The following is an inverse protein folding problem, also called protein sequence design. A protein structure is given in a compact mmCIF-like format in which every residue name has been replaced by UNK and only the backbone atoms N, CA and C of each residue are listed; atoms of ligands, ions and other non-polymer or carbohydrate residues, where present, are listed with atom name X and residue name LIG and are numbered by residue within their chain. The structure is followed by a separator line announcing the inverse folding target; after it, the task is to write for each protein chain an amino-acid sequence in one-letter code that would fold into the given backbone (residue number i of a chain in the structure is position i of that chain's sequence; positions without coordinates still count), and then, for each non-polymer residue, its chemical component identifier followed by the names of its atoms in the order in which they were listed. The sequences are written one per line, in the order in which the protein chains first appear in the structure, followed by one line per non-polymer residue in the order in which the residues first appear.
data_IF_743800787650
#
_entry.id   IF_743800787650
#
_cell.length_a   1.000
_cell.length_b   1.000
_cell.length_c   1.000
_cell.angle_alpha   90.00
_cell.angle_beta   90.00
_cell.angle_gamma   90.00
#
_symmetry.space_group_name_H-M   'P 1'
#
loop_
_entity.id
_entity.type
_entity.pdbx_description
1 polymer ?
#
# COMPACT_ATOMS: atom_id res chain seq x y z
N UNK A 1 1.15 15.53 -4.20
CA UNK A 1 1.28 14.81 -5.38
C UNK A 1 0.95 13.85 -6.07
N UNK A 2 0.42 12.90 -6.79
CA UNK A 2 -0.43 11.87 -7.06
C UNK A 2 0.52 10.48 -7.16
N UNK A 3 0.93 9.52 -6.40
CA UNK A 3 1.32 8.06 -6.36
C UNK A 3 1.61 8.20 -8.00
N UNK A 4 2.54 8.34 -9.02
CA UNK A 4 2.69 7.73 -10.49
C UNK A 4 1.72 6.52 -10.66
N UNK A 5 1.75 5.57 -10.27
CA UNK A 5 1.26 4.29 -10.15
C UNK A 5 -0.05 4.34 -9.17
N UNK A 6 -1.39 4.33 -9.89
CA UNK A 6 -2.33 3.54 -9.24
C UNK A 6 -1.91 2.03 -8.50
N UNK A 7 -2.55 2.77 -7.26
CA UNK A 7 -2.50 1.45 -6.06
C UNK A 7 -3.23 0.56 -6.77
N UNK A 8 -2.41 -0.39 -7.11
CA UNK A 8 -2.87 -1.93 -7.80
C UNK A 8 -3.68 -2.55 -5.99
N UNK A 9 -4.83 -2.46 -5.89
CA UNK A 9 -5.33 -3.09 -4.68
C UNK A 9 -5.32 -4.19 -5.02
N UNK A 10 -4.71 -5.06 -3.92
CA UNK A 10 -4.98 -6.52 -4.10
C UNK A 10 -6.52 -7.04 -3.85
N UNK A 11 -6.64 -7.00 -5.26
CA UNK A 11 -8.38 -7.26 -5.51
C UNK A 11 -8.16 -8.93 -5.20
N UNK A 12 -9.30 -9.67 -4.60
CA UNK A 12 -9.05 -11.04 -3.98
C UNK A 12 -8.80 -11.84 -4.86
N UNK A 13 -8.04 -12.27 -6.06
CA UNK A 13 -7.42 -13.03 -6.39
C UNK A 13 -6.40 -13.28 -5.80
N UNK A 14 -5.89 -14.63 -6.04
CA UNK A 14 -4.73 -15.24 -5.46
C UNK A 14 -3.70 -14.55 -5.37
N UNK A 15 -3.29 -14.07 -4.54
CA UNK A 15 -2.24 -13.16 -3.63
C UNK A 15 -0.80 -13.93 -3.73
N UNK A 16 -0.95 -15.28 -4.00
CA UNK A 16 -0.09 -16.11 -3.51
C UNK A 16 0.51 -16.41 -2.64
N UNK A 17 1.46 -17.20 -2.16
CA UNK A 17 2.39 -17.51 -0.92
C UNK A 17 2.54 -16.34 -0.56
N UNK A 18 2.64 -16.31 1.53
CA UNK A 18 3.13 -15.35 2.18
C UNK A 18 4.25 -14.65 2.29
N UNK A 19 5.07 -14.94 1.39
CA UNK A 19 6.48 -14.37 0.89
C UNK A 19 6.31 -13.35 -0.36
N UNK A 20 5.66 -14.05 -0.88
CA UNK A 20 5.22 -13.32 -2.29
C UNK A 20 4.35 -11.88 -2.38
N UNK A 21 3.41 -12.72 -1.46
CA UNK A 21 2.18 -11.44 -1.16
C UNK A 21 3.15 -9.71 -0.43
N UNK A 22 3.58 -10.46 0.30
CA UNK A 22 4.45 -9.60 1.33
C UNK A 22 5.59 -8.70 0.30
N UNK A 23 6.60 -9.59 -0.36
CA UNK A 23 7.02 -8.66 -0.83
C UNK A 23 6.97 -7.93 -2.34
N UNK A 24 5.79 -8.42 -2.69
CA UNK A 24 4.70 -7.40 -3.71
C UNK A 24 4.28 -6.49 -2.55
N UNK A 25 3.66 -6.46 -2.17
CA UNK A 25 3.39 -4.83 -1.23
C UNK A 25 4.33 -3.92 -0.76
N UNK A 26 5.55 -4.26 -0.46
CA UNK A 26 7.03 -3.61 -0.22
C UNK A 26 7.43 -3.18 -1.50
N UNK A 27 7.23 -3.83 -2.40
CA UNK A 27 7.98 -3.65 -3.83
C UNK A 27 6.91 -2.41 -4.48
N UNK A 28 5.56 -2.24 -4.13
CA UNK A 28 4.38 -1.42 -4.44
C UNK A 28 4.63 0.19 -3.93
N UNK A 29 4.53 -0.26 -2.68
CA UNK A 29 5.17 1.03 -1.92
C UNK A 29 6.05 1.69 -1.66
N UNK A 30 7.56 0.91 -1.74
CA UNK A 30 8.70 1.53 -1.17
C UNK A 30 8.82 1.72 -3.30
N UNK A 31 9.07 1.20 -3.48
CA UNK A 31 9.84 0.72 -5.06
C UNK A 31 10.67 -0.65 -4.96
N UNK A 32 11.53 -0.65 -6.39
CA UNK A 32 12.38 -1.71 -6.36
C UNK A 32 13.92 -1.23 -5.93
N UNK A 33 14.06 -0.31 -4.96
CA UNK A 33 15.50 0.46 -5.65
C UNK A 33 16.04 0.15 -4.02
N UNK A 34 17.01 0.48 -4.09
CA UNK A 34 18.07 0.26 -2.75
C UNK A 34 17.48 1.02 -1.37
N UNK A 35 16.61 1.86 -1.75
CA UNK A 35 16.22 2.98 -0.62
C UNK A 35 14.93 1.81 -0.25
N UNK A 36 14.28 1.19 -0.58
CA UNK A 36 13.24 -0.09 -0.03
C UNK A 36 14.24 -0.87 1.08
N UNK A 37 15.10 -1.32 0.44
CA UNK A 37 16.23 -2.58 1.49
C UNK A 37 16.26 -1.51 2.94
N UNK A 38 16.86 -0.26 2.88
CA UNK A 38 17.16 0.52 3.91
C UNK A 38 15.34 1.31 4.98
N UNK A 39 14.51 1.23 4.06
CA UNK A 39 13.73 1.91 4.73
C UNK A 39 12.88 0.42 5.76
N UNK A 40 12.31 -0.74 5.39
CA UNK A 40 12.55 -2.19 5.63
C UNK A 40 13.36 -2.42 6.59
N UNK A 41 14.57 -2.26 6.57
CA UNK A 41 15.44 -1.85 7.80
C UNK A 41 14.88 -1.63 8.85
N UNK A 42 14.87 -0.44 8.92
CA UNK A 42 14.92 0.74 9.86
C UNK A 42 13.18 0.77 10.69
N UNK A 43 12.18 0.12 9.39
CA UNK A 43 11.00 0.02 10.34
C UNK A 43 10.91 -1.05 10.93
N UNK A 44 12.06 -2.22 10.72
CA UNK A 44 11.66 -3.83 11.29
C UNK A 44 13.03 -4.17 12.00
N UNK A 45 14.10 -3.52 12.08
CA UNK A 45 15.66 -3.65 12.93
C UNK A 45 16.27 -4.45 12.26
N UNK A 46 15.59 -5.39 10.99
CA UNK A 46 16.29 -6.96 10.69
C UNK A 46 17.78 -6.27 9.54
N UNK A 47 18.11 -7.39 9.63
CA UNK A 47 19.76 -7.05 8.67
C UNK A 47 18.89 -7.37 7.44
N UNK A 48 20.45 -6.80 6.88
CA UNK A 48 20.22 -6.42 4.88
C UNK A 48 19.76 -7.88 4.33
N UNK A 49 20.44 -8.64 4.56
CA UNK A 49 20.05 -10.41 3.95
C UNK A 49 18.78 -10.76 3.81
N UNK A 50 18.63 -10.22 5.44
CA UNK A 50 16.91 -10.69 6.20
C UNK A 50 16.06 -10.17 5.07
N UNK A 51 16.02 -8.62 5.09
CA UNK A 51 15.06 -7.41 4.16
C UNK A 51 15.30 -8.01 2.73
N UNK A 52 16.36 -8.45 2.17
CA UNK A 52 17.14 -9.16 0.82
C UNK A 52 16.22 -9.91 0.47
N UNK A 53 16.68 -11.36 1.04
CA UNK A 53 15.51 -12.49 1.50
C UNK A 53 14.04 -12.48 1.17
N UNK A 54 13.79 -11.20 1.48
CA UNK A 54 11.83 -10.80 2.30
C UNK A 54 11.42 -10.27 0.96
N UNK A 55 12.24 -9.49 0.25
CA UNK A 55 11.97 -9.02 -1.49
C UNK A 55 12.11 -9.36 -2.54
N UNK A 56 12.92 -10.50 -2.05
CA UNK A 56 13.36 -11.70 -3.00
C UNK A 56 12.30 -12.55 -3.06
N UNK A 57 11.61 -12.76 -2.25
CA UNK A 57 10.39 -13.71 -1.85
C UNK A 57 11.03 -15.49 -1.50
N UNK A 58 12.19 -15.34 -0.99
CA UNK A 58 12.85 -16.62 -0.46
C UNK A 58 12.22 -17.00 0.90
N UNK A 59 12.05 -16.35 1.72
CA UNK A 59 11.70 -15.77 2.52
C UNK A 59 10.59 -15.05 3.15
N UNK A 60 9.14 -15.12 4.09
CA UNK A 60 8.88 -14.07 4.60
C UNK A 60 8.98 -13.72 5.95
N UNK A 61 8.89 -12.33 6.27
CA UNK A 61 9.07 -11.86 7.43
C UNK A 61 8.53 -12.68 8.92
N UNK A 62 9.36 -12.94 9.92
CA UNK A 62 8.55 -13.85 11.68
C UNK A 62 7.36 -12.85 11.51
N UNK A 63 6.72 -13.20 12.60
CA UNK A 63 5.54 -12.63 12.95
C UNK A 63 5.57 -10.79 13.72
N UNK A 64 6.71 -10.99 14.35
CA UNK A 64 7.78 -9.78 14.80
C UNK A 64 7.98 -8.66 13.82
N UNK A 65 8.70 -9.12 13.20
CA UNK A 65 8.94 -8.07 11.71
C UNK A 65 7.77 -7.91 11.00
N UNK A 66 6.53 -8.87 10.75
CA UNK A 66 5.30 -8.65 10.08
C UNK A 66 4.58 -7.52 10.79
N UNK A 67 4.77 -7.44 12.21
CA UNK A 67 4.15 -6.42 13.19
C UNK A 67 4.92 -5.01 12.99
N UNK A 68 5.72 -5.05 12.37
CA UNK A 68 6.77 -3.82 12.90
C UNK A 68 6.46 -3.45 11.13
N UNK A 69 6.03 -4.23 9.93
CA UNK A 69 5.89 -3.48 9.06
C UNK A 69 4.32 -3.03 8.65
N UNK A 70 3.75 -4.32 9.26
CA UNK A 70 2.09 -3.51 9.67
C UNK A 70 2.03 -2.14 10.13
N UNK A 71 3.07 -1.94 11.08
CA UNK A 71 2.56 -0.14 11.74
C UNK A 71 2.96 1.18 10.87
N UNK A 72 3.66 0.67 9.80
CA UNK A 72 4.18 1.52 9.20
C UNK A 72 3.83 1.26 7.74
N UNK A 73 3.00 0.41 7.22
CA UNK A 73 2.69 0.24 5.71
C UNK A 73 1.02 -0.38 6.37
N UNK A 74 0.02 0.49 5.51
CA UNK A 74 -1.29 0.20 4.98
C UNK A 74 -1.58 -0.59 4.34
N UNK A 75 -0.64 -0.95 3.16
CA UNK A 75 -0.36 -2.33 2.16
C UNK A 75 0.16 -3.28 2.25
N UNK A 76 1.14 -3.58 3.70
CA UNK A 76 1.28 -4.59 4.37
C UNK A 76 -0.14 -5.26 4.60
N UNK A 77 -0.52 -3.87 6.10
CA UNK A 77 -1.84 -4.82 6.83
C UNK A 77 -2.98 -5.18 5.94
N UNK A 78 -2.84 -4.53 4.76
CA UNK A 78 -4.17 -4.81 3.34
C UNK A 78 -3.96 -6.32 2.98
N UNK A 79 -2.67 -6.46 2.94
CA UNK A 79 -2.40 -8.36 2.50
C UNK A 79 -2.33 -9.06 3.08
N UNK A 80 -1.67 -8.70 4.47
CA UNK A 80 -2.35 -9.58 5.07
C UNK A 80 -4.08 -9.65 6.26
N UNK A 81 -4.33 -8.95 5.80
CA UNK A 81 -5.56 -9.18 6.20
C UNK A 81 -6.59 -10.02 4.75
N UNK A 82 -5.93 -9.89 3.61
CA UNK A 82 -6.83 -10.38 1.79
C UNK A 82 -6.18 -11.67 2.58
N UNK A 83 -4.67 -12.42 2.92
CA UNK A 83 -4.42 -13.74 3.42
C UNK A 83 -5.24 -14.48 4.70
N UNK A 84 -5.46 -13.45 4.76
CA UNK A 84 -6.61 -14.06 6.47
C UNK A 84 -7.75 -14.21 5.69
N UNK A 85 -8.44 -14.00 4.53
CA UNK A 85 -9.93 -14.21 4.13
C UNK A 85 -10.36 -13.10 4.45
N UNK A 86 -9.56 -12.02 5.24
CA UNK A 86 -10.60 -10.89 6.05
C UNK A 86 -11.05 -9.83 4.91
N UNK A 87 -11.25 -10.31 3.52
CA UNK A 87 -11.35 -9.37 2.46
C UNK A 87 -12.36 -7.84 3.19
N UNK A 88 -13.18 -8.23 3.46
CA UNK A 88 -14.49 -7.32 3.73
C UNK A 88 -13.42 -6.09 4.84
N UNK A 89 -13.03 -6.17 5.88
CA UNK A 89 -11.68 -5.24 6.60
C UNK A 89 -11.27 -4.81 6.06
N UNK A 90 -10.44 -5.38 4.85
CA UNK A 90 -9.30 -4.66 4.30
C UNK A 90 -10.38 -3.46 3.22
N UNK A 91 -11.62 -3.98 2.77
CA UNK A 91 -12.32 -2.72 2.05
C UNK A 91 -12.89 -1.90 2.52
N UNK A 92 -13.07 -1.94 3.68
CA UNK A 92 -13.62 -0.65 4.13
C UNK A 92 -12.61 0.57 4.75
N UNK A 93 -11.87 0.50 4.70
CA UNK A 93 -10.65 1.32 5.80
C UNK A 93 -10.25 2.02 4.41
N UNK A 94 -10.18 1.36 2.94
CA UNK A 94 -10.03 2.23 1.77
C UNK A 94 -11.07 2.76 1.28
N UNK A 95 -12.73 2.07 1.93
CA UNK A 95 -13.87 3.54 0.77
C UNK A 95 -14.00 4.69 1.32
N UNK A 96 -13.64 4.47 2.61
CA UNK A 96 -13.33 6.15 3.38
C UNK A 96 -12.48 7.00 2.37
N UNK A 97 -11.38 6.69 2.19
CA UNK A 97 -9.93 7.11 1.60
C UNK A 97 -10.41 7.68 0.42
N UNK A 98 -10.73 6.21 -0.67
CA UNK A 98 -11.57 6.60 -2.23
C UNK A 98 -13.00 7.44 -1.95
N UNK A 99 -14.07 7.50 -0.85
CA UNK A 99 -14.68 8.62 -1.02
C UNK A 99 -14.32 10.05 -0.89
N UNK A 100 -13.02 10.18 0.20
CA UNK A 100 -12.74 11.53 0.43
C UNK A 100 -11.99 12.00 -0.80
N UNK A 101 -10.96 10.94 -1.85
CA UNK A 101 -10.91 11.77 -3.09
C UNK A 101 -11.62 11.53 -4.53
N UNK A 102 -12.46 11.31 -4.43
CA UNK A 102 -13.83 11.41 -5.29
C UNK A 102 -14.46 12.67 -4.53
N UNK A 103 -14.86 13.19 -3.99
CA UNK A 103 -15.62 14.63 -3.47
C UNK A 103 -14.79 15.57 -3.18
N UNK A 104 -12.90 15.36 -3.07
CA UNK A 104 -12.13 16.45 -3.29
C UNK A 104 -12.02 16.83 -5.05
N UNK A 105 -12.26 15.50 -5.81
CA UNK A 105 -12.31 15.66 -7.23
C UNK A 105 -13.13 16.36 -8.19
N UNK A 106 -15.06 16.04 -7.81
CA UNK A 106 -16.27 16.80 -7.61
C UNK A 106 -15.46 18.29 -7.42
N UNK A 107 -15.35 18.13 -5.77
CA UNK A 107 -15.36 19.89 -5.62
C UNK A 107 -13.94 20.92 -6.56
N UNK A 108 -13.60 19.95 -7.07
CA UNK A 108 -12.50 20.93 -8.37
C UNK A 108 -13.04 20.85 -9.28
N UNK A 109 -13.91 20.34 -10.43
CA UNK A 109 -14.60 20.25 -11.28
C UNK A 109 -15.93 21.22 -11.05
N UNK A 110 -16.56 21.15 -10.12
CA UNK A 110 -17.23 22.62 -9.69
C UNK A 110 -16.70 24.13 -9.29
N UNK A 111 -15.85 23.91 -8.96
CA UNK A 111 -14.90 25.23 -8.88
C UNK A 111 -14.30 25.66 -9.79
N UNK A 112 -14.16 24.57 -11.14
CA UNK A 112 -13.41 24.96 -12.31
C UNK A 112 -14.68 25.52 -13.41
N UNK A 113 -15.92 24.93 -13.14
CA UNK A 113 -17.51 25.38 -13.42
C UNK A 113 -17.87 26.54 -13.18
N UNK A 114 -17.57 26.96 -12.05
CA UNK A 114 -17.86 28.45 -11.31
C UNK A 114 -17.26 29.46 -12.30
N UNK A 115 -15.84 29.40 -12.48
CA UNK A 115 -14.80 30.43 -12.75
C UNK A 115 -15.20 30.70 -14.05
N UNK A 116 -15.71 30.46 -14.99
CA UNK A 116 -16.16 30.74 -16.16
C UNK A 116 -17.51 31.46 -16.49
N UNK A 117 -17.82 31.69 -15.39
CA UNK A 117 -18.82 33.07 -15.11
C UNK A 117 -18.84 34.26 -15.36
N UNK A 118 -18.73 35.23 -16.49
CA UNK A 118 -18.36 36.49 -17.01
C UNK A 118 -18.62 37.39 -15.85
N UNK A 119 -17.74 38.53 -15.10
CA UNK A 119 -18.55 39.23 -14.42
C UNK A 119 -19.10 40.69 -15.12
N UNK A 120 -20.38 40.23 -15.37
CA UNK A 120 -20.74 41.54 -15.61
C UNK A 120 -20.91 43.17 -15.21
#
# INVERSE_FOLDING_TARGET
MLPKKGIVFPTGENLGSYPHAIAYALKCELGSTHQAVKTVMAWTGAGERTVKNWLSEVSGPSGEHLLALVRHSDLVLQTVLVLAGRHHVAYVQNLVEVRNRLAETVQQIDASLHNDQPVE
#
